data_IF_874213283343
#
_entry.id   IF_874213283343
#
_cell.length_a   1.000
_cell.length_b   1.000
_cell.length_c   1.000
_cell.angle_alpha   90.00
_cell.angle_beta   90.00
_cell.angle_gamma   90.00
#
_symmetry.space_group_name_H-M   'P 1'
#
loop_
_entity.id
_entity.type
_entity.pdbx_description
1 polymer ?
#
# COMPACT_ATOMS: atom_id res chain seq x y z
N UNK A 1 -19.10 -0.82 -15.75
CA UNK A 1 -19.07 -2.01 -15.63
C UNK A 1 -18.32 -2.77 -14.28
N UNK A 2 -17.99 -2.97 -13.30
CA UNK A 2 -16.78 -3.60 -12.06
C UNK A 2 -16.12 -4.34 -13.68
N UNK A 3 -14.78 -3.90 -13.26
CA UNK A 3 -13.61 -5.07 -14.05
C UNK A 3 -13.70 -5.91 -12.79
N UNK A 4 -13.68 -7.51 -13.70
CA UNK A 4 -13.46 -8.64 -13.14
C UNK A 4 -12.50 -8.44 -11.98
N UNK A 5 -10.90 -8.07 -12.38
CA UNK A 5 -10.46 -7.25 -11.65
C UNK A 5 -10.38 -6.20 -10.14
N UNK A 6 -11.11 -6.04 -9.69
CA UNK A 6 -11.98 -5.37 -8.35
C UNK A 6 -12.27 -6.30 -7.73
N UNK A 7 -13.06 -7.28 -8.38
CA UNK A 7 -13.48 -8.29 -6.99
C UNK A 7 -12.64 -9.19 -6.55
N UNK A 8 -11.47 -9.58 -7.53
CA UNK A 8 -10.54 -10.32 -6.99
C UNK A 8 -9.51 -9.63 -5.99
N UNK A 9 -9.31 -8.52 -5.99
CA UNK A 9 -8.42 -7.62 -5.02
C UNK A 9 -9.50 -7.33 -3.91
N UNK A 10 -10.69 -7.23 -3.70
CA UNK A 10 -11.46 -6.90 -2.41
C UNK A 10 -11.49 -8.58 -1.64
N UNK A 11 -11.43 -9.59 -2.69
CA UNK A 11 -12.06 -10.92 -1.96
C UNK A 11 -10.49 -11.47 -1.36
N UNK A 12 -9.13 -10.83 -2.12
CA UNK A 12 -7.81 -11.05 -1.47
C UNK A 12 -7.62 -10.12 -0.34
N UNK A 13 -8.34 -8.86 -0.45
CA UNK A 13 -8.01 -8.13 1.20
C UNK A 13 -8.91 -8.67 2.51
N UNK A 14 -10.32 -9.83 2.32
CA UNK A 14 -10.56 -10.53 2.63
C UNK A 14 -10.63 -11.55 3.12
N UNK A 15 -8.91 -11.81 3.45
CA UNK A 15 -8.64 -13.41 3.45
C UNK A 15 -7.98 -13.07 5.09
N UNK A 16 -8.17 -14.46 5.90
CA UNK A 16 -7.92 -14.57 6.83
C UNK A 16 -6.57 -13.95 7.60
N UNK A 17 -5.10 -13.95 6.16
CA UNK A 17 -4.05 -13.69 6.66
C UNK A 17 -3.99 -11.59 6.36
N UNK A 18 -4.88 -11.38 5.89
CA UNK A 18 -5.13 -9.99 5.82
C UNK A 18 -5.90 -9.23 7.07
N UNK A 19 -6.99 -9.71 7.99
CA UNK A 19 -7.36 -9.72 9.09
C UNK A 19 -7.29 -8.82 10.03
N UNK A 20 -5.45 -9.46 10.22
CA UNK A 20 -4.67 -8.28 11.78
C UNK A 20 -4.13 -7.26 11.21
N UNK A 21 -3.93 -7.23 9.94
CA UNK A 21 -3.04 -6.40 9.10
C UNK A 21 -3.76 -4.55 9.06
N UNK A 22 -3.93 -4.14 9.87
CA UNK A 22 -4.83 -3.08 10.17
C UNK A 22 -3.77 -1.99 11.38
N UNK A 23 -3.16 -0.42 10.52
CA UNK A 23 -2.54 -0.18 11.63
C UNK A 23 -2.93 1.71 11.43
N UNK A 24 -3.27 2.40 12.55
CA UNK A 24 -3.49 3.66 12.53
C UNK A 24 -2.80 4.23 12.66
N UNK A 25 -1.90 4.80 11.34
CA UNK A 25 -0.90 5.84 10.86
C UNK A 25 -1.08 7.33 11.65
N UNK A 26 -1.21 7.09 13.33
CA UNK A 26 -0.78 8.43 14.12
C UNK A 26 -0.08 8.72 15.19
N UNK A 27 0.67 9.86 15.11
CA UNK A 27 0.88 9.86 16.80
C UNK A 27 0.20 10.87 17.32
N UNK A 28 -0.05 10.92 18.41
CA UNK A 28 -1.12 12.03 18.78
C UNK A 28 -2.35 12.95 18.22
N UNK A 29 -2.19 12.14 17.08
CA UNK A 29 -4.09 12.49 16.21
C UNK A 29 -3.78 13.66 14.88
N UNK A 30 -2.06 13.25 15.00
CA UNK A 30 -1.63 13.93 13.66
C UNK A 30 -1.09 13.04 12.80
N UNK A 31 -0.82 13.49 11.51
CA UNK A 31 -0.52 12.73 10.57
C UNK A 31 1.18 12.14 10.86
N UNK A 32 1.68 11.31 10.46
CA UNK A 32 2.96 10.72 10.65
C UNK A 32 3.80 11.42 9.69
N UNK A 33 4.90 11.99 9.92
CA UNK A 33 5.89 12.40 9.05
C UNK A 33 6.10 11.07 8.16
N UNK A 34 6.97 11.49 7.23
CA UNK A 34 7.46 10.51 6.19
C UNK A 34 8.64 9.67 7.12
N UNK A 35 9.53 9.77 7.50
CA UNK A 35 10.23 9.79 8.55
C UNK A 35 9.58 8.63 9.90
N UNK A 36 8.80 9.02 10.19
CA UNK A 36 7.51 8.17 11.33
C UNK A 36 6.93 7.25 10.57
N UNK A 37 6.57 7.54 9.37
CA UNK A 37 5.95 6.22 8.85
C UNK A 37 6.90 5.10 8.89
N UNK A 38 7.88 5.74 7.41
CA UNK A 38 9.46 4.37 7.66
C UNK A 38 9.75 4.10 9.21
N UNK A 39 9.88 4.11 10.33
CA UNK A 39 10.01 4.22 11.60
C UNK A 39 8.94 2.90 12.02
N UNK A 40 7.88 3.43 11.68
CA UNK A 40 7.29 2.55 11.91
C UNK A 40 6.51 1.40 11.43
N UNK A 41 6.67 1.58 10.08
CA UNK A 41 6.73 0.30 8.84
C UNK A 41 7.75 -0.78 9.35
N UNK A 42 9.29 -0.11 9.48
CA UNK A 42 10.31 -1.10 10.71
C UNK A 42 9.93 -1.79 11.67
N UNK A 43 9.34 -1.31 12.88
CA UNK A 43 9.00 -1.62 13.59
C UNK A 43 7.58 -2.92 13.74
N UNK A 44 7.11 -2.83 12.81
CA UNK A 44 6.05 -3.94 12.77
C UNK A 44 6.70 -4.74 11.59
N UNK A 45 8.03 -4.43 11.26
CA UNK A 45 9.22 -5.27 10.44
C UNK A 45 8.45 -5.49 8.69
N UNK A 46 7.88 -4.80 8.44
CA UNK A 46 7.87 -4.81 6.78
C UNK A 46 8.36 -4.22 5.99
N UNK A 47 9.04 -4.51 4.87
CA UNK A 47 10.13 -4.22 4.07
C UNK A 47 9.29 -3.75 2.77
N UNK A 48 7.93 -4.09 2.42
CA UNK A 48 7.50 -3.33 1.65
C UNK A 48 6.24 -2.13 1.73
N UNK A 49 6.98 -1.15 0.68
CA UNK A 49 5.69 -0.25 1.08
C UNK A 49 5.36 0.30 -0.53
N UNK A 50 4.18 0.36 -0.50
CA UNK A 50 3.03 0.86 -1.88
C UNK A 50 2.23 2.34 -1.13
N UNK A 51 3.20 3.66 -1.79
CA UNK A 51 3.12 4.75 -1.38
C UNK A 51 2.57 5.52 -2.78
N UNK A 52 2.41 6.98 -2.83
CA UNK A 52 2.17 7.85 -3.74
C UNK A 52 3.18 9.24 -3.36
N UNK A 53 3.97 8.67 -2.84
CA UNK A 53 5.76 9.21 -2.86
C UNK A 53 6.69 9.56 -3.51
N UNK A 54 7.67 10.63 -3.55
CA UNK A 54 8.88 10.32 -4.17
C UNK A 54 9.64 9.07 -4.08
N UNK A 55 9.94 8.48 -4.99
CA UNK A 55 10.79 7.27 -4.87
C UNK A 55 12.18 6.75 -4.38
N UNK A 56 13.04 8.31 -4.47
CA UNK A 56 14.35 8.18 -4.62
C UNK A 56 15.03 8.68 -3.10
N UNK A 57 14.14 9.71 -2.89
CA UNK A 57 14.87 10.27 -1.33
C UNK A 57 14.07 9.16 -0.69
N UNK A 58 12.79 8.89 -0.51
CA UNK A 58 12.34 8.11 0.35
C UNK A 58 13.23 6.61 0.87
N UNK A 59 13.68 6.11 -0.38
CA UNK A 59 14.39 5.08 -0.13
C UNK A 59 15.79 4.88 0.69
N UNK A 60 16.11 6.37 0.26
CA UNK A 60 17.48 6.92 1.29
C UNK A 60 17.41 6.47 2.44
N UNK A 61 16.39 7.43 3.10
CA UNK A 61 16.26 7.63 4.21
C UNK A 61 15.40 6.58 4.92
N UNK A 62 14.84 5.61 4.38
CA UNK A 62 14.56 4.36 4.39
C UNK A 62 15.58 3.05 4.84
N UNK A 63 16.24 2.67 3.74
CA UNK A 63 17.49 2.62 4.31
C UNK A 63 18.49 3.13 5.54
N UNK A 64 18.05 3.88 5.68
CA UNK A 64 19.23 4.86 7.12
C UNK A 64 18.40 4.51 8.35
N UNK A 65 17.22 4.19 7.68
CA UNK A 65 16.28 3.85 9.25
C UNK A 65 16.12 1.57 9.49
N UNK A 66 16.35 1.47 8.52
CA UNK A 66 16.11 0.08 8.82
C UNK A 66 17.53 -0.60 8.50
N UNK A 67 18.42 -0.26 9.16
CA UNK A 67 20.56 -1.00 8.94
C UNK A 67 20.49 -1.99 8.71
N UNK A 68 19.24 -3.44 9.07
CA UNK A 68 19.31 -4.48 8.36
C UNK A 68 19.10 -4.84 6.81
N UNK A 69 18.26 -3.85 6.07
CA UNK A 69 18.14 -4.07 4.83
C UNK A 69 19.80 -4.47 4.10
N UNK A 70 19.51 -5.18 3.16
CA UNK A 70 20.73 -5.17 2.16
C UNK A 70 21.10 -4.43 1.05
N UNK A 71 20.02 -3.65 0.64
CA UNK A 71 19.42 -2.84 -0.06
C UNK A 71 17.84 -2.43 -0.16
N UNK A 72 17.56 -1.42 -1.21
CA UNK A 72 16.75 -1.11 -1.18
C UNK A 72 16.34 -1.21 -3.24
N UNK A 73 15.03 -1.20 -3.83
CA UNK A 73 14.52 -1.60 -5.13
C UNK A 73 13.32 -0.63 -5.29
N UNK A 74 13.41 -0.07 -6.20
CA UNK A 74 13.09 1.21 -6.55
C UNK A 74 12.69 1.94 -7.94
N UNK A 75 11.44 2.52 -8.25
CA UNK A 75 11.03 2.33 -9.96
C UNK A 75 11.77 3.74 -10.49
N UNK A 76 12.48 3.99 -11.29
CA UNK A 76 12.82 5.30 -11.48
C UNK A 76 12.12 5.64 -13.00
N UNK A 77 12.69 6.69 -13.16
CA UNK A 77 11.71 7.58 -14.15
C UNK A 77 11.28 7.07 -15.50
N UNK A 78 12.85 6.10 -16.12
CA UNK A 78 12.50 5.12 -16.74
C UNK A 78 11.88 3.63 -16.95
N UNK A 79 10.73 3.99 -16.10
CA UNK A 79 9.86 2.59 -15.26
C UNK A 79 10.40 1.00 -15.37
N UNK A 80 11.75 1.09 -14.67
CA UNK A 80 12.90 -0.04 -14.42
C UNK A 80 12.60 0.44 -13.39
N UNK A 81 13.45 -1.36 -12.42
CA UNK A 81 13.25 -1.36 -10.81
C UNK A 81 14.96 -1.09 -11.03
N UNK A 82 15.51 -0.30 -10.10
CA UNK A 82 16.90 -0.02 -9.59
C UNK A 82 16.92 -0.41 -8.10
N UNK A 83 18.36 -0.93 -7.78
CA UNK A 83 18.83 -1.43 -6.51
C UNK A 83 19.44 -0.45 -6.37
N UNK A 84 19.14 0.27 -5.13
CA UNK A 84 20.42 0.99 -4.39
C UNK A 84 20.65 0.16 -3.28
N UNK A 85 21.92 -0.26 -3.41
CA UNK A 85 22.85 -0.96 -2.26
C UNK A 85 23.20 -0.08 -1.23
N UNK A 86 23.01 -0.61 0.25
CA UNK A 86 23.55 0.02 1.34
C UNK A 86 25.28 0.45 1.00
N UNK A 87 25.43 1.82 1.08
CA UNK A 87 27.02 1.99 0.96
C UNK A 87 27.43 2.25 -0.49
N UNK A 88 26.59 2.00 -1.44
CA UNK A 88 26.72 1.70 -2.45
C UNK A 88 26.56 3.55 -3.14
N UNK A 89 27.55 3.99 -4.21
CA UNK A 89 27.19 5.04 -4.80
C UNK A 89 26.43 5.52 -5.68
N UNK A 90 26.27 4.52 -6.42
CA UNK A 90 25.66 4.69 -7.41
C UNK A 90 24.13 3.20 -7.79
N UNK A 91 22.97 3.42 -8.25
CA UNK A 91 21.78 2.40 -8.30
C UNK A 91 22.13 1.50 -9.55
N UNK A 92 21.94 0.76 -9.50
CA UNK A 92 22.16 -0.65 -10.96
C UNK A 92 20.66 -0.92 -11.19
N UNK A 93 20.15 -1.20 -12.36
CA UNK A 93 19.31 -2.08 -12.66
C UNK A 93 18.87 -3.08 -11.90
N UNK A 94 17.73 -3.53 -12.03
CA UNK A 94 17.40 -4.97 -10.88
C UNK A 94 17.89 -6.20 -11.51
N UNK A 95 17.34 -6.20 -12.78
CA UNK A 95 17.83 -7.11 -13.83
C UNK A 95 19.50 -7.56 -14.05
N UNK A 96 19.73 -6.56 -13.31
CA UNK A 96 21.54 -6.38 -13.60
C UNK A 96 22.21 -7.08 -12.56
N UNK A 97 21.04 -7.26 -11.24
CA UNK A 97 21.56 -8.09 -9.49
C UNK A 97 21.13 -9.52 -9.81
N UNK A 98 21.89 -10.48 -8.97
CA UNK A 98 21.58 -11.67 -8.71
C UNK A 98 20.29 -11.82 -7.91
N UNK A 99 19.08 -10.73 -7.54
CA UNK A 99 18.49 -10.48 -6.41
C UNK A 99 17.38 -9.85 -7.72
N UNK A 100 17.28 -10.50 -8.77
CA UNK A 100 15.90 -10.18 -9.49
C UNK A 100 14.77 -11.40 -9.48
N UNK A 101 15.43 -12.48 -8.83
CA UNK A 101 14.59 -13.83 -8.90
C UNK A 101 14.21 -13.93 -7.15
N UNK A 102 14.58 -13.17 -5.78
CA UNK A 102 14.49 -13.03 -4.66
C UNK A 102 15.24 -11.62 -3.93
N UNK A 103 13.68 -11.09 -3.68
CA UNK A 103 14.09 -9.85 -2.67
C UNK A 103 14.20 -10.00 -1.73
N UNK A 104 14.98 -10.91 -0.87
CA UNK A 104 14.62 -11.49 0.67
C UNK A 104 16.03 -10.55 1.12
N UNK A 105 15.23 -9.70 2.16
CA UNK A 105 15.95 -8.68 2.82
C UNK A 105 16.14 -7.22 2.45
N UNK A 106 15.15 -6.86 1.18
CA UNK A 106 15.24 -5.64 0.45
C UNK A 106 14.52 -4.47 0.79
N UNK A 107 14.28 -3.93 1.27
CA UNK A 107 13.30 -3.02 1.36
C UNK A 107 13.43 -2.87 -0.17
N UNK A 108 11.47 -2.59 -0.51
CA UNK A 108 10.90 -2.76 -1.63
C UNK A 108 10.53 -1.38 -1.63
N UNK A 109 10.11 -0.20 -2.65
CA UNK A 109 9.15 0.55 -2.50
C UNK A 109 8.75 0.45 -3.92
N UNK A 110 7.44 0.47 -3.91
CA UNK A 110 6.62 0.65 -5.43
C UNK A 110 5.71 1.74 -4.90
N UNK A 111 5.89 2.67 -6.43
CA UNK A 111 4.92 3.63 -6.92
C UNK A 111 3.92 3.44 -7.73
N UNK A 112 2.46 4.12 -7.21
CA UNK A 112 1.44 4.72 -8.08
C UNK A 112 1.73 4.23 -9.40
N UNK A 113 2.83 4.75 -10.43
CA UNK A 113 2.95 4.82 -11.95
C UNK A 113 3.36 3.82 -12.29
N UNK A 114 4.05 2.98 -11.42
CA UNK A 114 5.08 2.13 -12.19
C UNK A 114 4.23 0.38 -11.65
N UNK A 115 3.13 0.57 -11.89
CA UNK A 115 2.42 -0.95 -10.95
C UNK A 115 2.14 -1.68 -12.32
N UNK A 116 2.46 -1.20 -13.57
CA UNK A 116 1.78 -2.29 -14.90
C UNK A 116 3.09 -2.56 -15.45
N UNK A 117 4.35 -2.11 -15.23
CA UNK A 117 5.94 -2.78 -16.09
C UNK A 117 6.31 -3.92 -15.42
N UNK A 118 6.66 -4.42 -14.26
CA UNK A 118 7.87 -5.19 -13.79
C UNK A 118 7.11 -5.47 -12.51
N UNK A 119 8.10 -7.23 -12.73
CA UNK A 119 7.69 -8.38 -12.21
C UNK A 119 8.62 -8.52 -10.83
N UNK A 120 8.22 -8.62 -9.63
CA UNK A 120 9.40 -8.67 -8.62
C UNK A 120 8.60 -9.96 -8.04
N UNK A 121 9.68 -10.75 -7.55
CA UNK A 121 9.99 -11.92 -7.07
C UNK A 121 9.56 -11.38 -5.83
N UNK A 122 8.90 -11.83 -4.82
CA UNK A 122 9.02 -11.70 -3.44
C UNK A 122 9.08 -12.79 -2.19
N UNK A 123 9.51 -13.07 -1.25
CA UNK A 123 9.68 -14.08 -0.40
C UNK A 123 7.81 -14.50 -0.19
N UNK A 124 7.77 -15.89 0.44
CA UNK A 124 6.77 -16.21 0.55
C UNK A 124 6.08 -15.65 1.42
N UNK A 125 6.28 -15.55 2.54
CA UNK A 125 6.12 -14.91 4.16
C UNK A 125 6.02 -13.21 3.57
N UNK A 126 6.01 -12.80 2.83
CA UNK A 126 6.43 -11.05 2.65
C UNK A 126 4.99 -10.45 2.83
N UNK A 127 5.37 -9.13 3.62
CA UNK A 127 4.25 -8.41 4.15
C UNK A 127 4.90 -6.63 4.03
N UNK A 128 3.57 -6.62 2.98
CA UNK A 128 3.56 -5.04 2.30
C UNK A 128 2.65 -4.07 3.51
N UNK A 129 2.97 -2.92 3.09
CA UNK A 129 2.26 -1.76 3.92
C UNK A 129 1.24 -1.20 2.19
N UNK A 130 0.45 -1.20 2.67
CA UNK A 130 -0.30 -0.34 2.05
C UNK A 130 -1.05 1.42 2.34
N UNK A 131 -0.44 2.39 2.16
CA UNK A 131 -0.58 3.69 2.80
C UNK A 131 -2.30 3.75 2.27
N UNK A 132 -3.46 4.44 2.55
CA UNK A 132 -4.60 5.16 2.49
C UNK A 132 -4.55 6.39 2.42
N UNK A 133 -5.43 6.54 1.39
CA UNK A 133 -5.58 8.58 1.60
C UNK A 133 -7.18 8.86 0.98
N UNK A 134 -7.60 10.28 1.34
CA UNK A 134 -8.55 10.53 1.11
C UNK A 134 -8.56 11.38 -0.14
N UNK A 135 -9.79 10.74 -0.88
CA UNK A 135 -10.40 12.02 -1.80
C UNK A 135 -9.56 11.77 -3.50
N UNK A 136 -9.51 9.78 -3.16
CA UNK A 136 -9.11 9.07 -4.80
C UNK A 136 -10.68 9.16 -5.55
N UNK A 137 -9.93 9.80 -6.22
CA UNK A 137 -11.17 10.27 -7.62
C UNK A 137 -10.65 9.67 -8.41
N UNK A 138 -11.73 9.15 -9.29
CA UNK A 138 -12.35 8.02 -10.29
C UNK A 138 -11.15 7.67 -11.74
N UNK A 139 -9.83 7.99 -11.47
CA UNK A 139 -8.54 7.63 -12.12
C UNK A 139 -7.52 7.04 -11.23
N UNK A 140 -8.00 7.22 -9.07
CA UNK A 140 -7.05 6.68 -8.32
C UNK A 140 -8.17 5.03 -7.56
N UNK A 141 -8.95 5.28 -7.96
CA UNK A 141 -9.70 4.15 -7.56
C UNK A 141 -9.21 2.67 -8.20
N UNK A 142 -9.00 2.81 -9.45
CA UNK A 142 -8.12 2.17 -9.96
C UNK A 142 -6.78 1.99 -9.34
N UNK A 143 -6.13 2.63 -9.06
CA UNK A 143 -4.81 2.33 -8.38
C UNK A 143 -4.71 1.86 -6.98
N UNK A 144 -5.41 1.99 -6.21
CA UNK A 144 -5.71 1.10 -4.90
C UNK A 144 -6.14 -0.17 -5.51
N UNK A 145 -6.63 -0.73 -6.15
CA UNK A 145 -7.09 -1.68 -6.64
C UNK A 145 -6.01 -2.83 -7.60
N UNK A 146 -5.01 -2.11 -8.10
CA UNK A 146 -4.00 -2.41 -8.71
C UNK A 146 -2.78 -2.77 -8.26
N UNK A 147 -2.18 -1.55 -7.43
CA UNK A 147 -1.37 -1.76 -6.37
C UNK A 147 -1.56 -3.20 -5.28
N UNK A 148 -2.63 -3.32 -4.57
CA UNK A 148 -3.50 -4.51 -4.34
C UNK A 148 -2.98 -5.54 -5.43
N UNK A 149 -3.38 -5.79 -6.65
CA UNK A 149 -3.31 -6.65 -7.54
C UNK A 149 -1.62 -6.88 -7.54
N UNK A 150 -0.74 -6.33 -7.41
CA UNK A 150 0.61 -6.63 -7.28
C UNK A 150 0.91 -7.47 -6.37
N UNK A 151 -0.14 -7.21 -5.18
CA UNK A 151 -0.24 -7.97 -3.89
C UNK A 151 -0.86 -9.56 -4.57
N UNK A 152 -0.98 -9.53 -5.77
CA UNK A 152 -1.01 -10.98 -6.74
C UNK A 152 0.02 -11.85 -6.94
N UNK A 153 1.42 -10.99 -7.13
CA UNK A 153 2.71 -11.35 -7.48
C UNK A 153 3.34 -12.08 -6.08
N UNK A 154 2.50 -11.16 -5.23
CA UNK A 154 2.96 -11.71 -3.35
C UNK A 154 1.85 -12.67 -3.68
N UNK A 155 2.43 -14.56 -4.10
CA UNK A 155 1.03 -15.05 -4.52
C UNK A 155 0.09 -15.17 -2.74
N UNK A 156 0.25 -16.96 -2.62
CA UNK A 156 -1.01 -17.58 -2.40
C UNK A 156 -0.81 -17.42 -0.37
N UNK A 157 0.54 -16.82 -0.48
CA UNK A 157 1.25 -16.87 1.37
C UNK A 157 1.29 -15.77 2.02
N UNK A 158 1.40 -14.66 0.97
CA UNK A 158 2.19 -13.56 1.36
C UNK A 158 0.77 -12.52 2.34
N UNK A 159 0.97 -11.43 2.72
CA UNK A 159 -0.23 -10.67 3.24
C UNK A 159 0.32 -9.03 3.34
N UNK A 160 -1.05 -8.48 3.98
CA UNK A 160 -1.13 -6.87 4.04
C UNK A 160 -1.60 -6.24 5.17
N UNK A 161 -0.56 -5.06 5.23
CA UNK A 161 -0.98 -4.18 6.26
C UNK A 161 -1.30 -2.71 5.76
N UNK A 162 -2.88 -2.45 6.38
CA UNK A 162 -3.59 -1.17 5.87
C UNK A 162 -2.97 -0.01 7.03
N UNK A 163 -1.97 0.50 6.31
CA UNK A 163 -1.68 1.99 7.11
C UNK A 163 -2.91 3.32 6.84
N UNK A 164 -3.52 3.35 7.51
CA UNK A 164 -4.54 4.85 7.64
C UNK A 164 -4.29 5.79 8.42
N UNK A 165 -4.48 6.90 7.88
CA UNK A 165 -3.98 8.36 8.31
C UNK A 165 -5.34 8.66 9.50
N UNK A 166 -5.03 9.65 10.39
CA UNK A 166 -6.34 9.92 11.04
C UNK A 166 -7.90 10.11 10.52
N UNK A 167 -7.31 11.50 9.42
CA UNK A 167 -8.81 11.63 8.48
C UNK A 167 -9.27 10.27 7.84
N UNK A 168 -8.31 9.31 7.17
CA UNK A 168 -8.85 7.91 6.78
C UNK A 168 -9.56 7.10 7.76
N UNK A 169 -8.88 7.26 8.67
CA UNK A 169 -9.10 6.36 10.12
C UNK A 169 -11.00 6.72 10.65
N UNK A 170 -10.71 8.04 10.40
CA UNK A 170 -12.15 8.55 10.84
C UNK A 170 -13.27 8.45 9.97
N UNK A 171 -12.46 8.62 8.84
CA UNK A 171 -13.61 8.17 7.59
C UNK A 171 -14.18 6.67 7.35
N UNK A 172 -13.02 5.54 7.73
CA UNK A 172 -13.61 4.30 7.81
C UNK A 172 -14.69 4.32 9.20
N UNK A 173 -14.75 4.87 10.30
CA UNK A 173 -15.61 4.79 11.37
C UNK A 173 -16.81 5.37 10.67
N UNK A 174 -16.47 6.33 10.25
CA UNK A 174 -18.20 7.14 9.58
C UNK A 174 -18.67 5.87 8.54
N UNK A 175 -18.21 5.36 8.16
CA UNK A 175 -19.01 4.24 7.09
C UNK A 175 -19.95 3.26 7.84
N UNK A 176 -18.58 2.73 8.82
CA UNK A 176 -19.23 1.83 9.79
C UNK A 176 -20.55 2.09 10.65
N UNK A 177 -20.37 3.45 11.22
CA UNK A 177 -21.27 3.73 12.21
C UNK A 177 -22.74 3.65 11.31
N UNK A 178 -22.55 4.38 9.57
CA UNK A 178 -24.26 4.24 9.06
C UNK A 178 -24.21 2.55 8.76
N UNK A 179 -23.37 2.02 9.14
CA UNK A 179 -24.31 0.31 8.57
C UNK A 179 -25.10 -0.10 9.98
N UNK A 180 -26.24 -0.76 9.50
CA UNK A 180 -27.03 -0.93 10.49
C UNK A 180 -26.47 -2.64 11.62
N UNK A 181 -26.08 -1.84 12.72
CA UNK A 181 -25.66 -2.49 14.03
C UNK A 181 -24.44 -2.52 14.28
N UNK A 182 -23.89 -1.45 13.55
CA UNK A 182 -22.04 -1.20 13.79
C UNK A 182 -21.94 -0.25 14.76
N UNK A 183 -21.40 -0.53 15.96
CA UNK A 183 -20.65 0.36 16.66
C UNK A 183 -19.61 -0.87 17.17
N UNK A 184 -18.59 -0.33 15.93
CA UNK A 184 -17.21 -0.42 15.61
C UNK A 184 -16.36 0.23 16.71
N UNK A 185 -15.98 0.13 17.81
CA UNK A 185 -15.14 0.86 18.54
C UNK A 185 -13.55 1.04 17.62
N UNK A 186 -12.78 1.73 17.92
CA UNK A 186 -11.79 2.17 16.93
C UNK A 186 -10.58 0.90 17.09
N UNK A 187 -10.63 -0.20 18.18
CA UNK A 187 -9.78 -0.92 18.62
C UNK A 187 -9.92 -2.33 17.43
N UNK A 188 -10.99 -2.14 16.63
CA UNK A 188 -12.18 -3.61 16.02
C UNK A 188 -11.89 -3.05 14.33
N UNK A 189 -11.18 -2.28 14.02
CA UNK A 189 -11.18 -2.05 12.75
C UNK A 189 -10.22 -3.15 11.83
N UNK A 190 -10.35 -3.72 10.98
CA UNK A 190 -9.53 -4.64 10.16
C UNK A 190 -10.43 -4.29 8.63
N UNK A 191 -9.25 -5.42 8.14
CA UNK A 191 -9.70 -5.36 6.82
C UNK A 191 -11.34 -5.34 6.02
N UNK A 192 -12.10 -5.95 6.72
CA UNK A 192 -13.21 -5.91 5.83
C UNK A 192 -13.75 -4.34 6.00
N UNK A 193 -13.18 -3.82 6.98
CA UNK A 193 -14.00 -2.45 6.98
C UNK A 193 -13.29 -1.47 6.76
N UNK A 194 -12.39 -2.17 6.21
CA UNK A 194 -11.25 -1.52 4.90
C UNK A 194 -11.72 -1.12 3.58
N UNK A 195 -12.48 -2.62 3.11
CA UNK A 195 -12.97 -3.12 2.00
C UNK A 195 -14.39 -2.17 1.94
N UNK A 196 -15.40 -2.43 3.13
CA UNK A 196 -16.63 -2.04 2.95
C UNK A 196 -16.86 -0.09 2.96
N UNK A 197 -15.21 0.73 3.29
CA UNK A 197 -14.97 1.55 3.31
C UNK A 197 -14.70 2.17 1.70
N UNK A 198 -14.03 1.36 1.18
CA UNK A 198 -13.30 1.67 -0.32
C UNK A 198 -14.55 0.95 -1.25
N UNK A 199 -15.41 0.78 -0.85
CA UNK A 199 -16.88 0.35 -1.63
C UNK A 199 -17.62 1.77 -1.70
N UNK A 200 -17.70 2.11 -0.41
CA UNK A 200 -18.64 3.50 -0.28
C UNK A 200 -17.91 4.28 -0.89
N UNK A 201 -16.75 4.73 -0.99
CA UNK A 201 -15.66 5.85 -1.60
C UNK A 201 -16.13 5.81 -3.46
N UNK A 202 -15.69 4.41 -3.69
CA UNK A 202 -16.26 3.95 -5.25
C UNK A 202 -17.76 4.45 -5.58
N UNK A 203 -18.55 4.23 -5.03
CA UNK A 203 -20.13 4.46 -5.11
C UNK A 203 -20.13 6.26 -5.06
N UNK A 204 -19.05 6.93 -3.65
CA UNK A 204 -19.97 8.05 -4.07
C UNK A 204 -18.85 9.10 -5.11
N UNK A 205 -17.88 8.28 -5.58
CA UNK A 205 -16.92 9.19 -6.29
C UNK A 205 -18.03 9.16 -7.77
N UNK A 206 -18.40 7.70 -7.84
CA UNK A 206 -19.96 7.74 -9.57
C UNK A 206 -20.84 8.01 -9.08
N UNK A 207 -21.51 8.65 -8.03
CA UNK A 207 -22.23 9.56 -7.81
C UNK A 207 -22.16 11.34 -8.19
N UNK A 208 -20.87 11.63 -7.57
CA UNK A 208 -20.46 12.82 -8.13
C UNK A 208 -20.43 13.00 -9.66
N UNK A 209 -20.31 12.32 -9.67
CA UNK A 209 -19.99 12.02 -11.96
C UNK A 209 -20.65 11.72 -12.31
N UNK A 210 -21.75 11.54 -12.01
CA UNK A 210 -23.45 11.39 -12.26
C UNK A 210 -24.00 12.59 -12.21
N UNK A 211 -23.76 13.16 -11.38
CA UNK A 211 -23.94 14.82 -10.90
C UNK A 211 -23.44 15.59 -12.11
N UNK A 212 -22.26 15.40 -12.44
CA UNK A 212 -21.75 16.40 -13.27
C UNK A 212 -21.92 16.29 -14.74
N UNK A 213 -22.86 15.33 -14.69
CA UNK A 213 -22.72 15.14 -16.54
C UNK A 213 -24.67 15.60 -16.85
N UNK A 214 -25.09 15.85 -15.63
CA UNK A 214 -26.37 16.46 -15.83
C UNK A 214 -26.92 17.45 -15.73
N UNK A 215 -25.40 18.96 -16.29
CA UNK A 215 -25.85 20.04 -16.17
C UNK A 215 -25.69 20.34 -17.28
#
# INVERSE_FOLDING_TARGET
MICLTYVEVLTYFLQSRNRAGYEVVAWLGKRLTEAELLRRIREVNIRILIDEMDNKTLVKEWLAIDTEAKGAVYFGADNRAWVQYRGGKEAIPLLATPFAENLDGFLVYIDEAYIYGVDLKFPHDARGVLTLALGQTKDHTVQEDLAAMRLRQLGTTQSVCFFAPPEVHRSILDVCKKTPGGLVGSSNINSYHVVNWLLEQTCRANEQLQNLYLV
#
